data_IF_130997205051
#
_entry.id   IF_130997205051
#
_cell.length_a   1.000
_cell.length_b   1.000
_cell.length_c   1.000
_cell.angle_alpha   90.00
_cell.angle_beta   90.00
_cell.angle_gamma   90.00
#
_symmetry.space_group_name_H-M   'P 1'
#
loop_
_entity.id
_entity.type
_entity.pdbx_description
1 polymer ?
#
# COMPACT_ATOMS: atom_id res chain seq x y z
N UNK A 1 28.35 24.18 -6.82
CA UNK A 1 27.48 24.89 -6.65
C UNK A 1 27.49 25.81 -7.87
N UNK A 2 26.53 25.99 -9.37
CA UNK A 2 26.62 26.70 -10.09
C UNK A 2 25.08 27.59 -9.79
N UNK A 3 25.30 28.62 -9.92
CA UNK A 3 24.27 29.43 -9.48
C UNK A 3 23.09 29.48 -10.10
N UNK A 4 22.01 29.58 -10.28
CA UNK A 4 20.54 30.02 -10.29
C UNK A 4 20.14 31.13 -9.82
N UNK A 5 20.31 31.96 -11.11
CA UNK A 5 19.40 33.40 -11.15
C UNK A 5 18.20 33.15 -10.48
N UNK A 6 17.66 33.47 -9.36
CA UNK A 6 16.38 33.73 -8.95
C UNK A 6 15.39 33.86 -8.88
N UNK A 7 15.33 34.98 -10.22
CA UNK A 7 14.38 35.64 -11.32
C UNK A 7 14.25 34.66 -12.50
N UNK A 8 14.71 33.75 -12.40
CA UNK A 8 14.63 32.98 -13.82
C UNK A 8 14.34 31.42 -13.78
N UNK A 9 13.49 31.42 -12.41
CA UNK A 9 12.65 30.07 -12.80
C UNK A 9 11.68 29.59 -13.52
N UNK A 10 11.43 28.55 -14.86
CA UNK A 10 10.36 28.97 -15.58
C UNK A 10 9.22 28.57 -14.69
N UNK A 11 8.42 29.42 -15.22
CA UNK A 11 6.93 29.27 -14.66
C UNK A 11 6.47 27.73 -14.45
N UNK A 12 6.72 26.43 -15.20
CA UNK A 12 6.09 25.87 -15.21
C UNK A 12 7.41 24.60 -14.52
N UNK A 13 8.22 24.70 -13.87
CA UNK A 13 9.37 24.49 -13.25
C UNK A 13 8.77 23.96 -11.70
N UNK A 14 8.40 24.61 -10.65
CA UNK A 14 7.45 24.77 -9.72
C UNK A 14 6.41 23.55 -9.85
N UNK A 15 5.39 23.90 -10.95
CA UNK A 15 4.34 23.02 -10.89
C UNK A 15 5.39 21.43 -11.82
N UNK A 16 5.96 21.75 -11.92
CA UNK A 16 6.63 20.15 -12.54
C UNK A 16 7.14 19.05 -12.08
N UNK A 17 7.53 19.59 -10.28
CA UNK A 17 8.38 18.98 -9.59
C UNK A 17 7.32 18.76 -8.68
N UNK A 18 6.50 19.42 -7.95
CA UNK A 18 5.94 19.07 -6.94
C UNK A 18 5.17 17.80 -6.59
N UNK A 19 5.60 16.69 -5.82
CA UNK A 19 4.82 15.44 -5.86
C UNK A 19 3.16 15.67 -5.83
N UNK A 20 2.76 16.42 -4.96
CA UNK A 20 1.21 16.91 -4.83
C UNK A 20 0.86 17.17 -6.30
N UNK A 21 0.97 17.73 -7.33
CA UNK A 21 0.57 18.01 -8.63
C UNK A 21 0.60 16.85 -9.45
N UNK A 22 0.83 15.36 -8.68
CA UNK A 22 1.23 14.25 -9.51
C UNK A 22 -0.58 13.51 -9.41
N UNK A 23 -1.10 13.33 -8.53
CA UNK A 23 -2.71 13.29 -8.27
C UNK A 23 -3.46 14.83 -8.79
N UNK A 24 -2.93 15.61 -8.58
CA UNK A 24 -3.90 17.25 -9.13
C UNK A 24 -3.85 17.01 -10.68
N UNK A 25 -2.89 16.85 -11.11
CA UNK A 25 -2.83 16.26 -12.92
C UNK A 25 -3.94 15.53 -13.43
N UNK A 26 -4.19 14.53 -12.50
CA UNK A 26 -4.76 13.03 -12.87
C UNK A 26 -6.10 13.36 -12.78
N UNK A 27 -6.83 14.01 -11.66
CA UNK A 27 -8.16 14.83 -10.98
C UNK A 27 -8.41 15.67 -12.12
N UNK A 28 -7.29 16.73 -12.46
CA UNK A 28 -7.88 17.88 -13.58
C UNK A 28 -8.06 17.26 -14.91
N UNK A 29 -7.20 16.44 -15.64
CA UNK A 29 -7.19 15.22 -16.69
C UNK A 29 -8.76 14.74 -17.18
N UNK A 30 -9.21 14.38 -16.14
CA UNK A 30 -10.28 13.38 -16.06
C UNK A 30 -11.51 13.59 -15.40
N UNK A 31 -11.54 14.73 -15.05
CA UNK A 31 -12.37 15.90 -14.28
C UNK A 31 -12.82 15.39 -12.74
N UNK A 32 -12.06 14.79 -12.17
CA UNK A 32 -12.70 13.95 -10.52
C UNK A 32 -12.71 14.72 -9.78
N UNK A 33 -13.63 15.09 -8.95
CA UNK A 33 -13.58 16.37 -7.95
C UNK A 33 -13.30 15.29 -6.43
N UNK A 34 -12.98 13.86 -6.31
CA UNK A 34 -12.46 12.97 -5.26
C UNK A 34 -11.03 14.34 -4.85
N UNK A 35 -11.37 13.83 -3.22
CA UNK A 35 -9.86 14.13 -2.86
C UNK A 35 -8.81 13.87 -4.00
N UNK A 36 -7.56 14.16 -4.00
CA UNK A 36 -6.35 14.64 -4.62
C UNK A 36 -5.48 14.64 -3.64
N UNK A 37 -4.12 13.74 -3.21
CA UNK A 37 -3.65 13.89 -2.37
C UNK A 37 -2.36 12.93 -2.82
N UNK A 38 -1.24 13.05 -2.65
CA UNK A 38 0.29 12.13 -2.29
C UNK A 38 0.34 11.77 -1.17
N UNK A 39 0.47 10.64 -1.03
CA UNK A 39 0.77 9.69 0.36
C UNK A 39 2.48 8.85 -0.23
N UNK A 40 3.36 9.50 1.08
CA UNK A 40 4.43 9.15 0.95
C UNK A 40 4.96 8.26 2.48
N UNK A 41 4.58 7.03 2.34
CA UNK A 41 5.26 6.12 3.81
C UNK A 41 6.60 5.35 3.08
N UNK A 42 7.17 5.87 2.33
CA UNK A 42 8.21 4.79 1.68
C UNK A 42 7.76 3.55 0.82
N UNK A 43 8.03 2.52 1.20
CA UNK A 43 8.17 1.28 0.23
C UNK A 43 6.31 0.25 0.58
N UNK A 44 5.58 1.12 1.74
CA UNK A 44 4.46 1.10 1.93
C UNK A 44 3.29 1.60 1.65
N UNK A 45 3.68 2.94 0.70
CA UNK A 45 3.04 4.16 0.49
C UNK A 45 1.47 3.64 -0.69
N UNK A 46 2.02 2.51 -1.36
CA UNK A 46 1.58 1.59 -2.23
C UNK A 46 0.20 1.19 -1.51
N UNK A 47 0.42 0.44 -0.71
CA UNK A 47 -0.20 0.28 0.74
C UNK A 47 -1.42 0.45 1.46
N UNK A 48 -0.64 2.27 2.14
CA UNK A 48 -1.00 3.04 2.61
C UNK A 48 -2.44 3.50 1.75
N UNK A 49 -2.44 4.18 0.52
CA UNK A 49 -2.94 4.91 -0.21
C UNK A 49 -4.01 3.62 -1.12
N UNK A 50 -4.50 2.44 -0.91
CA UNK A 50 -5.26 1.21 -0.81
C UNK A 50 -6.12 1.51 0.30
N UNK A 51 -5.43 1.65 1.52
CA UNK A 51 -5.99 1.04 2.88
C UNK A 51 -6.92 2.83 2.81
N UNK A 52 -6.20 4.36 2.76
CA UNK A 52 -7.12 5.05 2.34
C UNK A 52 -8.07 5.67 1.54
N UNK A 53 -8.12 5.06 0.74
CA UNK A 53 -8.96 4.86 -1.02
C UNK A 53 -9.88 3.55 -0.61
N UNK A 54 -9.73 2.81 0.42
CA UNK A 54 -11.03 2.22 0.84
C UNK A 54 -11.66 2.68 1.91
N UNK A 55 -10.84 3.33 2.95
CA UNK A 55 -11.42 4.54 3.82
C UNK A 55 -12.51 5.28 3.54
N UNK A 56 -11.80 6.24 2.35
CA UNK A 56 -12.76 7.32 1.65
C UNK A 56 -13.93 6.60 1.15
N UNK A 57 -13.99 5.43 0.09
CA UNK A 57 -14.75 5.06 -0.09
C UNK A 57 -16.01 4.43 0.87
N UNK A 58 -15.52 4.01 2.05
CA UNK A 58 -16.63 4.14 2.79
C UNK A 58 -17.26 5.00 3.32
N UNK A 59 -16.69 5.97 3.70
CA UNK A 59 -16.97 7.27 3.75
C UNK A 59 -17.59 7.99 2.70
N UNK A 60 -17.60 7.78 1.85
CA UNK A 60 -18.33 8.15 0.32
C UNK A 60 -17.76 9.87 0.34
N UNK A 61 -16.26 9.66 -0.09
CA UNK A 61 -15.36 10.90 -0.55
C UNK A 61 -14.21 10.18 -1.61
N UNK A 62 -14.71 11.23 -2.84
CA UNK A 62 -14.32 10.45 -4.36
C UNK A 62 -12.27 10.59 -3.96
N UNK A 63 -11.83 10.52 -5.09
CA UNK A 63 -10.16 9.68 -5.19
C UNK A 63 -9.13 10.05 -5.95
N UNK A 64 -7.84 10.09 -6.04
CA UNK A 64 -7.02 10.57 -6.24
C UNK A 64 -6.16 9.73 -7.36
N UNK A 65 -4.54 10.05 -7.79
CA UNK A 65 -3.91 9.05 -7.97
C UNK A 65 -2.13 9.17 -8.11
N UNK A 66 -1.20 9.05 -7.28
CA UNK A 66 0.02 8.98 -7.14
C UNK A 66 0.49 7.91 -7.48
N UNK A 67 1.64 7.12 -8.10
CA UNK A 67 2.49 6.12 -7.84
C UNK A 67 4.08 6.24 -8.18
N UNK A 68 5.49 6.62 -8.08
CA UNK A 68 6.40 6.00 -8.06
C UNK A 68 6.70 4.47 -7.62
N UNK A 69 7.43 3.51 -7.99
CA UNK A 69 8.25 3.11 -7.13
C UNK A 69 9.50 3.17 -7.71
N UNK A 70 10.79 3.03 -6.55
CA UNK A 70 10.87 1.82 -5.45
C UNK A 70 12.38 1.78 -4.98
N UNK A 71 13.12 0.94 -4.65
CA UNK A 71 13.32 -0.19 -5.81
C UNK A 71 14.99 -0.42 -6.18
N UNK A 72 15.16 -1.11 -7.03
CA UNK A 72 16.12 -0.50 -7.90
C UNK A 72 15.33 0.03 -9.21
N UNK A 73 16.36 1.08 -9.58
CA UNK A 73 15.14 2.36 -10.07
C UNK A 73 14.31 1.26 -12.10
N UNK A 74 13.39 0.43 -11.21
CA UNK A 74 11.94 -0.24 -12.13
C UNK A 74 10.76 1.18 -11.96
N UNK A 75 11.10 2.07 -12.69
CA UNK A 75 9.72 2.92 -12.99
C UNK A 75 8.52 2.01 -12.75
N UNK A 76 7.48 2.20 -12.30
CA UNK A 76 6.26 1.24 -12.21
C UNK A 76 5.15 2.17 -11.99
N UNK A 77 4.36 2.45 -12.65
CA UNK A 77 3.02 3.18 -12.26
C UNK A 77 2.32 2.17 -12.16
N UNK A 78 1.11 1.47 -11.17
CA UNK A 78 -0.19 0.95 -11.37
C UNK A 78 -1.23 1.60 -10.75
N UNK A 79 -2.06 2.29 -11.20
CA UNK A 79 -3.34 2.35 -11.26
C UNK A 79 -4.18 0.86 -10.91
N UNK A 80 -5.19 1.28 -9.86
CA UNK A 80 -5.87 0.61 -9.92
C UNK A 80 -7.83 1.50 -9.57
N UNK A 81 -8.26 0.92 -10.22
CA UNK A 81 -10.13 1.32 -10.01
C UNK A 81 -10.76 0.43 -9.14
N UNK A 82 -11.05 1.29 -8.01
CA UNK A 82 -11.93 0.63 -7.08
C UNK A 82 -13.61 1.62 -6.66
N UNK A 83 -13.86 0.49 -6.76
CA UNK A 83 -15.77 0.76 -6.45
C UNK A 83 -16.44 -0.37 -5.19
N UNK A 84 -16.78 0.43 -4.67
CA UNK A 84 -18.12 -0.58 -3.58
C UNK A 84 -18.31 -2.07 -4.72
N UNK A 85 -18.24 -3.23 -3.76
CA UNK A 85 -18.57 -4.29 -4.91
C UNK A 85 -19.85 -4.67 -4.98
N UNK A 86 -20.90 -3.70 -3.98
CA UNK A 86 -22.55 -3.93 -4.83
C UNK A 86 -22.82 -3.15 -6.03
N UNK A 87 -22.16 -1.68 -5.99
CA UNK A 87 -21.97 -0.94 -6.85
C UNK A 87 -21.55 -1.23 -8.87
N UNK A 88 -20.26 -2.32 -8.44
CA UNK A 88 -19.57 -2.99 -9.54
C UNK A 88 -20.54 -3.95 -9.53
N UNK A 89 -21.36 -4.39 -9.35
CA UNK A 89 -22.31 -5.41 -9.52
C UNK A 89 -23.36 -4.64 -10.18
N UNK A 90 -23.42 -3.52 -9.59
CA UNK A 90 -24.98 -3.03 -10.15
C UNK A 90 -24.92 -2.47 -11.45
N UNK A 91 -23.60 -1.65 -11.76
CA UNK A 91 -23.15 -1.31 -12.79
C UNK A 91 -22.54 -2.25 -13.95
N UNK A 92 -22.40 -4.01 -13.87
CA UNK A 92 -22.20 -4.72 -14.48
C UNK A 92 -20.33 -4.65 -14.81
N UNK A 93 -19.81 -4.45 -13.75
CA UNK A 93 -18.58 -4.04 -13.60
C UNK A 93 -17.45 -5.64 -14.44
N UNK A 94 -16.49 -5.39 -14.60
CA UNK A 94 -15.11 -6.58 -14.72
C UNK A 94 -14.63 -6.97 -13.07
N UNK A 95 -15.46 -7.65 -12.12
CA UNK A 95 -14.87 -7.71 -10.99
C UNK A 95 -13.42 -8.64 -11.06
N UNK A 96 -12.38 -7.77 -10.32
CA UNK A 96 -10.71 -8.84 -11.10
C UNK A 96 -10.56 -9.41 -9.67
N UNK A 97 -10.69 -8.50 -8.12
CA UNK A 97 -10.70 -9.25 -6.75
C UNK A 97 -11.68 -8.23 -5.98
N UNK A 98 -11.85 -8.79 -4.74
CA UNK A 98 -12.53 -8.59 -3.65
C UNK A 98 -11.22 -7.66 -2.72
N UNK A 99 -11.45 -6.66 -2.39
CA UNK A 99 -10.66 -6.57 -0.81
C UNK A 99 -11.29 -6.30 0.36
N UNK A 100 -11.22 -7.67 1.24
CA UNK A 100 -11.76 -7.76 2.11
C UNK A 100 -11.73 -7.26 3.17
N UNK A 101 -10.33 -6.06 3.55
CA UNK A 101 -10.04 -5.45 3.96
C UNK A 101 -8.50 -4.87 3.79
N UNK A 102 -8.51 -3.90 4.82
CA UNK A 102 -7.44 -2.94 4.54
C UNK A 102 -6.68 -2.22 5.90
N UNK A 103 -5.66 -2.26 6.60
CA UNK A 103 -5.20 -2.16 7.87
C UNK A 103 -3.29 -1.69 7.83
N UNK A 104 -2.93 -0.19 8.45
CA UNK A 104 -2.11 0.33 8.68
C UNK A 104 -1.70 0.79 10.23
N UNK A 105 -0.66 0.23 10.30
CA UNK A 105 0.21 0.66 11.83
C UNK A 105 1.81 1.25 12.13
N UNK A 106 2.36 1.02 12.81
CA UNK A 106 3.81 1.61 12.77
C UNK A 106 4.62 1.00 14.08
N UNK A 107 6.05 1.07 13.94
CA UNK A 107 6.51 -0.16 14.28
C UNK A 107 6.86 0.36 15.51
N UNK A 108 7.08 1.62 15.66
CA UNK A 108 6.91 2.57 17.35
C UNK A 108 8.38 2.75 17.68
N UNK A 109 8.90 2.33 18.75
CA UNK A 109 10.51 2.81 19.49
C UNK A 109 11.30 1.59 19.13
N UNK A 110 12.36 1.39 17.96
CA UNK A 110 12.68 0.24 17.50
C UNK A 110 14.41 0.52 17.96
N UNK A 111 15.06 -0.70 18.11
CA UNK A 111 16.64 -0.08 17.93
C UNK A 111 16.95 1.00 16.95
N UNK A 112 16.50 0.86 15.97
CA UNK A 112 17.08 1.83 14.90
C UNK A 112 16.06 2.59 14.10
N UNK A 113 16.05 3.56 13.81
CA UNK A 113 14.84 4.13 12.81
C UNK A 113 14.13 3.50 11.82
N UNK A 114 15.27 2.62 10.91
CA UNK A 114 14.26 1.70 9.32
C UNK A 114 14.52 0.16 10.10
N UNK A 115 14.51 -0.31 11.39
CA UNK A 115 14.37 -1.74 12.07
C UNK A 115 13.28 -1.78 12.16
N UNK A 116 12.54 -3.12 11.08
CA UNK A 116 11.39 -3.51 11.74
C UNK A 116 11.17 -4.09 13.20
N UNK A 117 9.37 -4.02 13.09
CA UNK A 117 9.13 -4.45 14.43
C UNK A 117 8.35 -5.28 14.12
N UNK A 118 8.88 -7.10 15.27
CA UNK A 118 8.25 -8.38 14.61
C UNK A 118 6.54 -8.23 15.39
N UNK A 119 6.60 -7.25 16.44
CA UNK A 119 5.56 -7.19 16.82
C UNK A 119 4.28 -6.27 16.39
N UNK A 120 4.96 -5.16 15.41
CA UNK A 120 3.85 -4.46 14.74
C UNK A 120 3.21 -4.91 13.61
N UNK A 121 3.99 -6.04 13.07
CA UNK A 121 4.13 -6.90 11.88
C UNK A 121 2.85 -7.74 12.38
N UNK A 122 2.76 -8.66 13.42
CA UNK A 122 2.37 -9.76 13.77
C UNK A 122 0.65 -9.04 14.33
N UNK A 123 0.63 -7.72 15.08
CA UNK A 123 -0.17 -7.26 15.44
C UNK A 123 -1.49 -6.14 14.35
N UNK A 124 -0.38 -5.91 13.05
CA UNK A 124 -1.13 -5.53 12.13
C UNK A 124 -2.05 -7.03 10.99
N UNK A 125 -0.61 -7.83 11.33
CA UNK A 125 -1.73 -9.14 10.55
C UNK A 125 -3.11 -9.56 10.81
N UNK A 126 -2.73 -9.55 12.91
CA UNK A 126 -4.13 -10.18 13.29
C UNK A 126 -5.51 -8.76 12.91
N UNK A 127 -5.08 -7.87 13.06
CA UNK A 127 -6.04 -6.51 12.98
C UNK A 127 -6.56 -6.68 11.26
N UNK A 128 -5.67 -7.35 10.35
CA UNK A 128 -6.61 -7.34 9.30
C UNK A 128 -7.71 -8.12 8.85
N UNK A 129 -7.30 -9.24 9.77
CA UNK A 129 -8.46 -10.34 9.48
C UNK A 129 -9.74 -10.44 10.28
N UNK A 130 -9.10 -9.58 11.89
CA UNK A 130 -9.98 -9.38 12.45
C UNK A 130 -11.14 -8.37 11.83
N UNK A 131 -10.60 -6.87 11.54
CA UNK A 131 -11.43 -6.33 10.36
C UNK A 131 -12.19 -6.81 9.13
N UNK A 132 -11.85 -7.77 8.48
CA UNK A 132 -12.58 -8.58 7.51
C UNK A 132 -13.31 -9.52 8.35
N UNK A 133 -13.12 -9.74 9.22
CA UNK A 133 -14.01 -11.01 9.77
C UNK A 133 -13.92 -11.98 9.55
N UNK A 134 -12.47 -12.60 9.53
CA UNK A 134 -11.78 -13.44 8.75
C UNK A 134 -11.22 -14.65 9.25
N UNK A 135 -10.72 -15.92 9.51
CA UNK A 135 -10.41 -16.88 9.86
C UNK A 135 -8.65 -16.60 9.69
N UNK A 136 -7.82 -16.94 9.81
CA UNK A 136 -6.92 -16.77 9.28
C UNK A 136 -6.27 -18.82 8.29
N UNK A 137 -7.18 -19.58 8.45
CA UNK A 137 -6.55 -20.86 7.35
C UNK A 137 -7.26 -20.50 6.13
N UNK A 138 -8.18 -19.52 6.12
CA UNK A 138 -8.30 -19.22 4.46
C UNK A 138 -7.31 -19.11 3.40
N UNK A 139 -6.70 -18.35 3.72
CA UNK A 139 -5.58 -17.63 3.12
C UNK A 139 -4.21 -18.39 3.13
N UNK A 140 -4.10 -19.23 1.35
CA UNK A 140 -3.45 -20.41 1.17
C UNK A 140 -2.21 -19.69 1.03
N UNK A 141 -2.06 -18.67 0.36
CA UNK A 141 -0.99 -17.48 -0.08
C UNK A 141 -0.90 -15.98 0.30
N UNK A 142 0.17 -15.59 0.92
CA UNK A 142 0.42 -14.61 1.22
C UNK A 142 1.76 -14.10 0.39
N UNK A 143 1.49 -12.85 -0.39
CA UNK A 143 2.85 -12.28 -0.69
C UNK A 143 3.68 -11.15 0.44
N UNK A 144 5.01 -11.70 0.38
CA UNK A 144 5.41 -11.05 1.67
C UNK A 144 6.30 -9.76 0.97
N UNK A 145 6.29 -8.58 1.96
CA UNK A 145 7.12 -7.56 1.45
C UNK A 145 8.74 -7.51 1.00
N UNK A 146 9.55 -8.92 1.49
CA UNK A 146 9.90 -9.88 0.96
C UNK A 146 11.88 -8.59 0.55
N UNK A 147 11.61 -7.81 1.34
CA UNK A 147 12.60 -6.63 0.40
C UNK A 147 14.37 -7.31 0.38
N UNK A 148 14.63 -8.42 0.53
CA UNK A 148 15.77 -9.52 0.15
C UNK A 148 16.43 -8.74 1.02
N UNK A 149 16.26 -8.07 2.67
CA UNK A 149 17.40 -7.72 3.22
C UNK A 149 17.86 -8.75 4.55
N UNK A 150 19.02 -8.55 5.18
CA UNK A 150 19.68 -10.01 6.21
C UNK A 150 19.14 -9.58 7.40
N UNK A 151 18.17 -8.58 7.81
CA UNK A 151 17.45 -8.32 8.78
C UNK A 151 16.34 -8.35 8.79
N UNK A 152 15.81 -7.89 7.86
CA UNK A 152 14.23 -7.28 7.77
C UNK A 152 13.39 -8.67 7.45
N UNK A 153 14.00 -9.98 6.04
CA UNK A 153 13.31 -10.87 5.95
C UNK A 153 13.18 -11.47 6.61
N UNK A 154 13.94 -12.50 8.20
CA UNK A 154 14.37 -13.25 9.27
C UNK A 154 13.00 -12.20 9.95
N UNK A 155 12.98 -10.87 10.00
CA UNK A 155 11.91 -10.67 11.29
C UNK A 155 10.67 -11.15 10.34
N UNK A 156 10.18 -10.73 9.47
CA UNK A 156 9.07 -10.98 8.62
C UNK A 156 8.65 -12.01 8.39
N UNK A 157 9.52 -13.30 8.27
CA UNK A 157 9.21 -14.83 7.91
C UNK A 157 8.96 -15.11 9.41
N UNK A 158 9.07 -14.39 10.19
CA UNK A 158 8.84 -15.15 11.89
C UNK A 158 7.67 -14.80 12.30
N UNK A 159 7.78 -13.27 11.85
CA UNK A 159 5.61 -12.63 12.46
C UNK A 159 5.00 -13.69 11.39
N UNK A 160 4.86 -13.64 10.44
CA UNK A 160 4.29 -14.53 9.69
C UNK A 160 3.96 -15.84 9.89
N UNK A 161 5.23 -16.49 9.98
CA UNK A 161 5.31 -17.70 11.29
C UNK A 161 4.38 -17.86 12.57
N UNK A 162 4.71 -17.07 13.11
CA UNK A 162 3.93 -16.89 14.68
C UNK A 162 2.53 -16.63 14.44
N UNK A 163 2.00 -15.91 13.49
CA UNK A 163 0.64 -15.75 13.16
C UNK A 163 -0.24 -16.92 12.94
N UNK A 164 0.63 -17.70 11.65
CA UNK A 164 0.03 -18.30 10.46
C UNK A 164 -0.01 -19.95 10.98
N UNK A 165 0.97 -20.16 12.09
CA UNK A 165 0.83 -21.61 12.66
C UNK A 165 0.12 -21.75 13.38
N UNK A 166 -0.24 -21.12 14.10
CA UNK A 166 -1.84 -21.52 15.18
C UNK A 166 -3.02 -22.08 14.53
N UNK A 167 -2.73 -22.10 13.22
CA UNK A 167 -4.15 -22.32 12.53
C UNK A 167 -3.94 -23.44 11.27
N UNK A 168 -2.24 -24.07 10.72
CA UNK A 168 -1.52 -24.55 9.83
C UNK A 168 -0.83 -25.31 10.45
N UNK A 169 -0.78 -26.26 9.50
CA UNK A 169 0.49 -28.01 9.82
C UNK A 169 1.03 -28.21 8.70
N UNK A 170 2.03 -28.34 8.78
CA UNK A 170 3.07 -29.18 7.87
C UNK A 170 2.78 -29.52 6.12
N UNK A 171 1.31 -30.02 6.47
CA UNK A 171 0.08 -31.11 5.52
C UNK A 171 -0.64 -29.68 5.13
N UNK A 172 -0.69 -28.90 5.61
CA UNK A 172 -1.51 -27.89 5.14
C UNK A 172 -1.19 -26.57 4.68
N UNK A 173 -0.15 -26.21 4.48
CA UNK A 173 1.31 -24.80 4.36
C UNK A 173 0.69 -23.65 4.26
N UNK A 174 0.72 -22.88 4.73
CA UNK A 174 0.92 -20.87 3.80
C UNK A 174 1.86 -21.49 3.24
N UNK A 175 1.58 -20.71 1.87
CA UNK A 175 2.25 -20.27 0.28
C UNK A 175 2.84 -18.62 0.55
N UNK A 176 3.98 -18.91 1.10
CA UNK A 176 4.59 -17.45 0.95
C UNK A 176 5.35 -17.31 0.04
N UNK A 177 5.15 -15.91 -0.62
CA UNK A 177 5.79 -15.49 -1.92
C UNK A 177 6.72 -14.19 -1.89
N UNK A 178 8.14 -14.11 -2.06
CA UNK A 178 8.65 -12.94 -2.05
C UNK A 178 9.43 -12.79 -3.57
N UNK A 179 9.15 -11.52 -3.67
CA UNK A 179 9.51 -11.17 -5.53
C UNK A 179 10.81 -10.78 -5.40
N UNK A 180 11.52 -11.54 -6.00
CA UNK A 180 13.36 -11.40 -6.62
C UNK A 180 13.39 -10.53 -6.91
#
# INVERSE_FOLDING_TARGET
MVGQDPDNVPRMAVTGTFESILPNRVSWYFDLHGPSIHVDSACSSSLLALDLACQALRNGEASFDHRANGYARGEGVTALVIKPLSDAVRDGDMIRAVIRSTSSNQDGHTPGLTQPSPQAQEDLIRQVYKKANLPLDVTRYLEAHGTGTPVGDPIEMKAIGKVFRTSRSPEDPLYVYVKE
#
